data_IF_583539304550
#
_entry.id   IF_583539304550
#
_cell.length_a   1.000
_cell.length_b   1.000
_cell.length_c   1.000
_cell.angle_alpha   90.00
_cell.angle_beta   90.00
_cell.angle_gamma   90.00
#
_symmetry.space_group_name_H-M   'P 1'
#
loop_
_entity.id
_entity.type
_entity.pdbx_description
1 polymer ?
#
# COMPACT_ATOMS: atom_id res chain seq x y z
N UNK A 1 -3.55 -19.54 -2.74
CA UNK A 1 -4.05 -18.77 -4.02
C UNK A 1 -3.72 -18.11 -5.00
N UNK A 2 -3.46 -18.18 -5.70
CA UNK A 2 -2.78 -17.17 -7.32
C UNK A 2 -3.79 -16.32 -7.44
N UNK A 3 -3.23 -15.20 -7.53
CA UNK A 3 -4.61 -13.75 -8.16
C UNK A 3 -5.50 -14.26 -9.50
N UNK A 4 -4.83 -15.20 -10.53
CA UNK A 4 -5.79 -15.75 -11.59
C UNK A 4 -6.95 -17.09 -10.84
N UNK A 5 -6.56 -17.06 -9.50
CA UNK A 5 -7.52 -18.49 -8.93
C UNK A 5 -8.57 -18.10 -8.60
N UNK A 6 -8.23 -16.39 -7.96
CA UNK A 6 -9.24 -15.72 -7.05
C UNK A 6 -10.48 -15.46 -7.69
N UNK A 7 -12.08 -15.17 -7.02
CA UNK A 7 -13.42 -14.59 -7.70
C UNK A 7 -13.04 -13.20 -7.78
N UNK A 8 -13.13 -11.93 -8.58
CA UNK A 8 -13.50 -10.75 -8.64
C UNK A 8 -13.30 -9.73 -6.82
N UNK A 9 -14.08 -10.33 -6.44
CA UNK A 9 -14.75 -10.01 -5.06
C UNK A 9 -13.22 -10.47 -3.97
N UNK A 10 -12.35 -11.38 -4.41
CA UNK A 10 -11.35 -11.29 -3.61
C UNK A 10 -10.17 -10.42 -3.94
N UNK A 11 -10.04 -10.96 -5.10
CA UNK A 11 -8.90 -9.78 -6.27
C UNK A 11 -9.14 -8.29 -5.89
N UNK A 12 -10.44 -7.83 -5.42
CA UNK A 12 -10.72 -6.49 -4.68
C UNK A 12 -10.26 -6.53 -3.45
N UNK A 13 -10.75 -7.33 -2.65
CA UNK A 13 -10.55 -7.40 -1.06
C UNK A 13 -9.10 -7.25 -0.83
N UNK A 14 -8.25 -8.51 -1.87
CA UNK A 14 -6.71 -7.98 -1.95
C UNK A 14 -6.21 -6.91 -2.25
N UNK A 15 -6.11 -6.39 -3.39
CA UNK A 15 -6.15 -4.94 -3.75
C UNK A 15 -6.34 -3.97 -2.81
N UNK A 16 -7.55 -3.95 -2.04
CA UNK A 16 -7.95 -2.82 -1.41
C UNK A 16 -7.01 -2.95 0.25
N UNK A 17 -6.59 -4.34 0.26
CA UNK A 17 -5.94 -4.23 1.91
C UNK A 17 -4.30 -3.92 1.66
N UNK A 18 -3.91 -4.12 0.26
CA UNK A 18 -2.53 -4.08 -0.25
C UNK A 18 -2.66 -2.47 -0.57
N UNK A 19 -3.26 -1.51 -0.78
CA UNK A 19 -3.40 0.15 -0.98
C UNK A 19 -3.40 0.47 0.69
N UNK A 20 -4.43 -0.34 1.56
CA UNK A 20 -4.24 0.43 3.04
C UNK A 20 -3.09 0.59 3.48
N UNK A 21 -2.04 -0.82 3.45
CA UNK A 21 -0.79 -1.36 3.86
C UNK A 21 0.35 -0.20 3.45
N UNK A 22 0.26 0.12 1.87
CA UNK A 22 1.05 1.04 1.53
C UNK A 22 1.09 2.34 2.13
N UNK A 23 -0.62 2.99 1.90
CA UNK A 23 -0.81 4.16 2.98
C UNK A 23 0.20 4.29 4.23
N UNK A 24 0.22 2.86 4.69
CA UNK A 24 0.14 2.94 6.47
C UNK A 24 1.98 3.24 6.38
N UNK A 25 2.51 2.11 5.33
CA UNK A 25 4.04 2.12 5.20
C UNK A 25 4.20 3.82 4.88
N UNK A 26 3.68 4.53 3.68
CA UNK A 26 4.11 5.59 3.69
C UNK A 26 3.81 6.40 5.18
N UNK A 27 2.60 6.39 5.57
CA UNK A 27 2.76 7.16 7.41
C UNK A 27 3.59 6.86 7.83
N UNK A 28 4.06 6.05 7.94
CA UNK A 28 5.39 5.44 8.62
C UNK A 28 6.46 6.51 8.61
N UNK A 29 6.36 6.50 7.53
CA UNK A 29 7.85 7.11 6.75
C UNK A 29 7.46 8.81 6.87
N UNK A 30 6.54 9.14 6.46
CA UNK A 30 6.67 10.53 7.15
C UNK A 30 6.76 10.71 8.72
N UNK A 31 6.40 10.01 9.46
CA UNK A 31 6.13 10.00 11.18
C UNK A 31 7.56 10.29 11.50
N UNK A 32 8.69 8.83 10.67
CA UNK A 32 9.75 9.30 10.80
C UNK A 32 10.60 10.18 10.50
N UNK A 33 10.20 10.80 9.27
CA UNK A 33 10.98 12.70 9.22
C UNK A 33 11.26 13.57 9.78
N UNK A 34 9.58 13.45 10.67
CA UNK A 34 9.01 14.45 11.29
C UNK A 34 9.79 14.32 13.06
N UNK A 35 10.02 12.86 12.91
CA UNK A 35 10.47 12.50 14.74
C UNK A 35 11.68 12.65 14.51
N UNK A 36 12.91 12.03 13.40
CA UNK A 36 13.73 12.56 13.09
C UNK A 36 14.82 13.86 13.79
N UNK A 37 13.65 14.98 13.91
CA UNK A 37 14.27 15.91 14.51
C UNK A 37 13.93 16.11 16.16
N UNK A 38 13.30 15.33 16.86
CA UNK A 38 12.53 15.92 18.26
C UNK A 38 12.66 14.50 19.29
N UNK A 39 12.98 13.27 19.16
CA UNK A 39 13.22 12.30 19.83
C UNK A 39 14.48 11.43 19.95
N UNK A 40 14.10 10.65 21.08
CA UNK A 40 15.22 9.74 21.25
C UNK A 40 15.29 9.29 20.26
N UNK A 41 16.98 7.65 20.62
CA UNK A 41 17.32 7.11 19.33
C UNK A 41 16.52 5.44 19.12
N UNK A 42 15.80 5.41 20.81
CA UNK A 42 15.00 4.37 21.12
C UNK A 42 13.30 4.13 19.80
N UNK A 43 12.69 5.26 20.32
CA UNK A 43 11.71 5.62 19.33
C UNK A 43 12.07 5.58 18.22
N UNK A 44 12.55 6.70 17.69
CA UNK A 44 13.68 6.22 16.01
C UNK A 44 13.36 4.79 15.73
N UNK A 45 14.19 4.24 16.52
CA UNK A 45 14.89 2.92 15.87
C UNK A 45 13.57 1.40 16.27
N UNK A 46 12.83 2.26 17.14
CA UNK A 46 10.70 1.37 16.72
C UNK A 46 10.66 1.68 15.69
N UNK A 47 10.76 2.58 15.23
CA UNK A 47 10.02 2.95 13.92
C UNK A 47 10.07 2.90 12.86
N UNK A 48 11.38 2.71 13.05
CA UNK A 48 12.71 1.94 11.92
C UNK A 48 11.86 0.57 11.61
N UNK A 49 11.90 -0.53 12.45
CA UNK A 49 12.23 -1.75 12.73
C UNK A 49 10.23 -2.03 11.98
N UNK A 50 9.56 -1.07 12.64
CA UNK A 50 8.11 -1.38 12.44
C UNK A 50 7.89 -1.38 10.67
N UNK A 51 8.57 0.05 10.24
CA UNK A 51 8.24 0.70 8.68
C UNK A 51 9.30 -1.00 7.94
N UNK A 52 10.27 -1.29 8.72
CA UNK A 52 10.97 -2.32 7.78
C UNK A 52 10.21 -3.77 7.67
N UNK A 53 9.41 -4.18 8.99
CA UNK A 53 8.88 -5.24 9.27
C UNK A 53 7.22 -5.17 8.23
N UNK A 54 6.56 -4.05 8.34
CA UNK A 54 5.62 -3.86 7.21
C UNK A 54 5.76 -3.80 5.61
N UNK A 55 7.12 -3.68 5.37
CA UNK A 55 7.69 -3.15 3.79
C UNK A 55 7.69 -4.52 3.28
N UNK A 56 8.80 -5.25 3.82
CA UNK A 56 8.88 -6.43 3.59
C UNK A 56 7.83 -7.37 4.27
N UNK A 57 6.43 -7.39 4.93
CA UNK A 57 4.96 -7.87 4.71
C UNK A 57 4.57 -8.17 3.68
N UNK A 58 4.50 -6.40 2.89
CA UNK A 58 4.05 -6.13 1.70
C UNK A 58 4.59 -6.83 0.88
N UNK A 59 5.64 -6.85 0.48
CA UNK A 59 6.84 -7.60 -0.45
C UNK A 59 6.29 -8.90 -0.65
N UNK A 60 6.47 -9.69 0.25
CA UNK A 60 5.98 -11.22 0.47
C UNK A 60 4.22 -11.56 0.27
N UNK A 61 3.55 -10.31 1.00
CA UNK A 61 1.87 -10.44 -0.26
C UNK A 61 2.41 -10.05 -1.57
N UNK A 62 3.01 -9.17 -2.20
CA UNK A 62 3.33 -8.94 -3.75
C UNK A 62 3.63 -10.34 -4.27
N UNK A 63 4.76 -11.02 -3.52
CA UNK A 63 5.04 -12.30 -4.22
C UNK A 63 4.47 -13.54 -3.88
N UNK A 64 3.46 -13.73 -3.13
CA UNK A 64 2.76 -14.98 -2.74
C UNK A 64 1.56 -14.84 -4.07
N UNK A 65 0.92 -13.48 -4.13
CA UNK A 65 -0.35 -13.35 -4.70
C UNK A 65 -0.49 -12.63 -5.73
N UNK A 66 0.19 -11.43 -6.29
CA UNK A 66 0.58 -11.37 -7.14
C UNK A 66 1.18 -11.66 -7.86
N UNK A 67 2.39 -12.31 -7.70
CA UNK A 67 3.67 -12.67 -8.86
C UNK A 67 2.94 -13.72 -9.75
N UNK A 68 3.13 -13.14 -11.52
CA UNK A 68 3.13 -14.13 -12.57
C UNK A 68 3.89 -14.04 -13.08
N UNK A 69 4.58 -15.57 -13.68
CA UNK A 69 5.26 -15.57 -15.03
C UNK A 69 4.23 -14.95 -16.01
N UNK A 70 3.55 -14.90 -16.59
CA UNK A 70 2.93 -14.36 -17.31
C UNK A 70 2.54 -13.19 -17.42
N UNK A 71 2.94 -12.20 -18.79
CA UNK A 71 2.96 -10.80 -18.87
C UNK A 71 1.47 -10.65 -18.76
N UNK A 72 0.78 -11.07 -19.85
CA UNK A 72 -0.33 -10.74 -19.95
C UNK A 72 -1.49 -10.34 -18.26
N UNK A 73 -1.07 -11.98 -17.31
CA UNK A 73 -1.52 -12.17 -16.36
C UNK A 73 -1.02 -10.79 -15.60
N UNK A 74 -0.13 -10.20 -15.47
CA UNK A 74 0.76 -8.94 -14.88
C UNK A 74 0.28 -8.21 -15.15
N UNK A 75 -0.47 -7.70 -16.84
CA UNK A 75 -1.21 -6.41 -17.14
C UNK A 75 -2.72 -6.76 -16.21
N UNK A 76 -2.78 -7.43 -16.19
CA UNK A 76 -4.33 -7.27 -15.76
C UNK A 76 -4.28 -6.91 -14.27
N UNK A 77 -3.30 -7.63 -13.60
CA UNK A 77 -3.51 -7.13 -12.20
C UNK A 77 -3.06 -5.78 -12.46
N UNK A 78 -1.83 -5.41 -12.55
CA UNK A 78 -1.93 -4.03 -12.96
C UNK A 78 -2.83 -3.12 -13.08
N UNK A 79 -3.72 -3.44 -14.38
CA UNK A 79 -5.02 -2.84 -14.73
C UNK A 79 -6.07 -2.75 -13.35
N UNK A 80 -6.41 -3.90 -12.96
CA UNK A 80 -7.08 -4.24 -11.81
C UNK A 80 -6.99 -2.76 -10.39
N UNK A 81 -5.60 -3.23 -10.04
CA UNK A 81 -4.51 -2.48 -9.16
C UNK A 81 -4.83 -0.87 -9.61
N UNK A 82 -4.62 -0.64 -10.63
CA UNK A 82 -5.30 1.10 -11.09
C UNK A 82 -6.33 1.34 -10.89
N UNK A 83 -7.56 0.68 -11.57
CA UNK A 83 -8.84 0.64 -11.13
C UNK A 83 -9.23 0.85 -9.66
N UNK A 84 -8.97 0.18 -8.66
CA UNK A 84 -9.24 -0.25 -7.50
C UNK A 84 -8.71 1.21 -6.80
N UNK A 85 -7.48 1.21 -6.81
CA UNK A 85 -6.69 2.42 -6.28
C UNK A 85 -7.59 3.57 -6.30
N UNK A 86 -7.34 3.95 -7.73
CA UNK A 86 -8.33 5.23 -8.25
C UNK A 86 -10.14 5.15 -7.26
N UNK A 87 -10.34 3.89 -7.39
CA UNK A 87 -12.04 4.25 -6.88
C UNK A 87 -11.84 4.49 -5.58
N UNK A 88 -10.89 3.72 -4.45
CA UNK A 88 -10.58 4.11 -3.28
C UNK A 88 -10.16 5.50 -2.59
N UNK A 89 -9.51 6.43 -3.84
CA UNK A 89 -9.18 7.50 -3.71
C UNK A 89 -10.36 8.45 -3.99
N UNK A 90 -11.22 8.44 -5.40
CA UNK A 90 -12.06 9.05 -5.48
C UNK A 90 -13.25 8.84 -4.81
N UNK A 91 -13.76 7.85 -4.04
CA UNK A 91 -14.25 8.04 -4.09
C UNK A 91 -14.95 7.57 -2.07
N UNK A 92 -13.52 6.36 -2.21
CA UNK A 92 -13.52 5.34 -0.60
C UNK A 92 -13.52 6.61 0.52
N UNK A 93 -13.00 7.89 0.54
CA UNK A 93 -13.08 9.04 1.04
C UNK A 93 -13.32 10.43 1.04
N UNK A 94 -13.97 10.63 2.05
CA UNK A 94 -14.39 12.06 2.32
C UNK A 94 -13.18 12.62 2.09
N UNK A 95 -12.98 14.52 1.10
CA UNK A 95 -12.29 15.43 0.97
C UNK A 95 -11.73 15.70 2.64
N UNK A 96 -12.06 15.64 3.49
CA UNK A 96 -11.56 15.51 4.77
C UNK A 96 -10.60 14.17 5.46
N UNK A 97 -10.74 13.60 5.03
CA UNK A 97 -10.25 12.10 5.11
C UNK A 97 -9.12 12.49 4.06
N UNK A 98 -9.06 12.66 3.22
CA UNK A 98 -8.05 12.57 2.28
C UNK A 98 -7.12 13.61 2.28
N UNK A 99 -7.17 14.61 3.17
CA UNK A 99 -6.11 15.36 3.76
C UNK A 99 -4.87 14.89 4.72
N UNK A 100 -5.37 13.58 5.32
CA UNK A 100 -4.49 12.97 5.89
C UNK A 100 -3.35 12.27 5.35
N UNK A 101 -4.11 11.93 3.77
CA UNK A 101 -3.30 10.81 2.75
C UNK A 101 -2.61 12.16 2.09
N UNK A 102 -2.95 13.30 1.87
CA UNK A 102 -2.38 14.31 1.17
C UNK A 102 -2.67 15.00 -0.13
N UNK A 103 -2.65 15.66 -0.81
CA UNK A 103 -3.13 16.36 -2.02
C UNK A 103 -2.42 16.04 -3.05
N UNK A 104 -1.67 15.36 -3.06
CA UNK A 104 -0.42 15.33 -4.34
C UNK A 104 0.02 13.80 -3.94
N UNK A 105 -1.16 12.79 -3.44
CA UNK A 105 -0.44 11.73 -3.29
C UNK A 105 -0.28 10.79 -5.01
N UNK A 106 0.87 10.99 -5.67
CA UNK A 106 1.14 10.40 -6.87
C UNK A 106 2.03 9.29 -6.39
N UNK A 107 1.34 8.53 -5.78
CA UNK A 107 2.50 7.44 -5.22
C UNK A 107 2.94 6.79 -6.53
N UNK A 108 2.59 6.70 -7.71
CA UNK A 108 2.51 6.18 -8.93
C UNK A 108 2.45 6.50 -10.08
N UNK A 109 3.14 7.82 -10.28
CA UNK A 109 3.77 8.58 -11.39
C UNK A 109 4.75 8.94 -11.23
#
# INVERSE_FOLDING_TARGET
MKFNQMTEEEKTKLLMSIYFLFKGLHQLGRMQDKYSEKETDVEIKEAMIMRQNLSAAIARINDYYLYSEDEKENEQIQALEDEVFEWIEDTGFTEEVKKYFGKNSLMFS
#
